data_IF_988813600681
#
_entry.id   IF_988813600681
#
_cell.length_a   1.000
_cell.length_b   1.000
_cell.length_c   1.000
_cell.angle_alpha   90.00
_cell.angle_beta   90.00
_cell.angle_gamma   90.00
#
_symmetry.space_group_name_H-M   'P 1'
#
loop_
_entity.id
_entity.type
_entity.pdbx_description
1 polymer ?
#
# COMPACT_ATOMS: atom_id res chain seq x y z
N UNK A 1 -52.31 2.24 50.75
CA UNK A 1 -51.42 1.83 50.54
C UNK A 1 -50.17 1.87 50.96
N UNK A 2 -49.03 0.79 50.87
CA UNK A 2 -48.03 1.02 51.62
C UNK A 2 -46.96 0.77 50.16
N UNK A 3 -46.11 1.82 50.25
CA UNK A 3 -45.21 1.81 49.17
C UNK A 3 -43.51 0.99 48.97
N UNK A 4 -43.57 -0.59 48.76
CA UNK A 4 -42.83 -1.19 48.55
C UNK A 4 -41.08 0.00 48.34
N UNK A 5 -39.88 -0.13 49.05
CA UNK A 5 -38.96 0.21 48.33
C UNK A 5 -38.88 -0.48 47.39
N UNK A 6 -38.49 -0.30 46.00
CA UNK A 6 -38.04 -0.59 44.40
C UNK A 6 -36.39 -0.91 45.34
N UNK A 7 -36.03 -2.00 45.31
CA UNK A 7 -34.34 -2.81 45.30
C UNK A 7 -33.83 -1.90 44.11
N UNK A 8 -32.94 -1.53 43.53
CA UNK A 8 -31.92 -0.91 42.85
C UNK A 8 -31.98 -2.35 42.57
N UNK A 9 -31.99 -3.13 41.95
CA UNK A 9 -31.11 -4.18 41.02
C UNK A 9 -29.64 -3.88 40.64
N UNK A 10 -28.71 -4.04 41.10
CA UNK A 10 -27.51 -3.16 40.77
C UNK A 10 -27.33 -4.22 39.55
N UNK A 11 -27.19 -4.04 38.47
CA UNK A 11 -26.94 -4.95 37.57
C UNK A 11 -25.27 -5.02 37.75
N UNK A 12 -25.38 -6.04 38.40
CA UNK A 12 -23.55 -6.87 38.27
C UNK A 12 -23.04 -7.05 36.85
N UNK A 13 -22.80 -6.11 36.17
CA UNK A 13 -22.22 -6.72 34.95
C UNK A 13 -21.54 -7.79 35.37
N UNK A 14 -21.52 -9.23 34.41
CA UNK A 14 -20.82 -9.87 34.54
C UNK A 14 -19.39 -9.56 33.45
N UNK A 15 -18.31 -9.55 34.20
CA UNK A 15 -16.82 -9.02 34.18
C UNK A 15 -16.21 -10.68 33.07
N UNK A 16 -17.05 -11.13 34.05
CA UNK A 16 -16.19 -13.01 33.03
C UNK A 16 -16.05 -12.71 31.71
N UNK A 17 -17.30 -12.83 30.79
CA UNK A 17 -17.54 -12.51 29.46
C UNK A 17 -17.22 -11.35 29.13
N UNK A 18 -16.86 -10.36 29.51
CA UNK A 18 -16.17 -9.14 28.82
C UNK A 18 -14.67 -9.47 28.99
N UNK A 19 -13.94 -9.81 29.94
CA UNK A 19 -12.83 -10.37 29.96
C UNK A 19 -12.37 -10.92 29.05
N UNK A 20 -13.28 -12.33 28.46
CA UNK A 20 -13.02 -13.04 27.52
C UNK A 20 -13.14 -12.40 26.14
N UNK A 21 -13.64 -11.29 25.88
CA UNK A 21 -13.80 -11.20 24.41
C UNK A 21 -12.46 -9.97 24.56
N UNK A 22 -12.17 -9.18 25.52
CA UNK A 22 -11.34 -8.37 25.62
C UNK A 22 -9.24 -9.32 25.14
N UNK A 23 -9.91 -10.77 26.27
CA UNK A 23 -8.42 -11.29 25.45
C UNK A 23 -8.56 -11.77 24.08
N UNK A 24 -9.66 -12.56 23.40
CA UNK A 24 -9.69 -13.00 22.14
C UNK A 24 -9.55 -11.66 21.39
N UNK A 25 -9.85 -10.19 21.64
CA UNK A 25 -9.42 -9.29 20.62
C UNK A 25 -7.74 -9.05 20.95
N UNK A 26 -7.14 -9.39 21.78
CA UNK A 26 -5.66 -9.14 21.73
C UNK A 26 -5.21 -10.00 21.27
N UNK A 27 -5.72 -11.35 21.25
CA UNK A 27 -4.82 -12.61 20.68
C UNK A 27 -5.05 -12.67 19.12
N UNK A 28 -6.09 -12.10 18.94
CA UNK A 28 -6.35 -11.53 17.13
C UNK A 28 -4.97 -10.98 16.57
N UNK A 29 -4.93 -9.39 17.67
CA UNK A 29 -4.59 -8.56 17.04
C UNK A 29 -2.96 -8.89 17.06
N UNK A 30 -2.62 -9.58 18.35
CA UNK A 30 -0.81 -9.82 18.35
C UNK A 30 -0.73 -10.84 16.85
N UNK A 31 -1.41 -12.01 16.35
CA UNK A 31 -1.27 -12.74 15.72
C UNK A 31 -1.66 -12.16 14.16
N UNK A 32 -2.98 -11.02 14.05
CA UNK A 32 -2.62 -10.60 13.07
C UNK A 32 -1.20 -9.59 12.42
N UNK A 33 -1.19 -8.87 13.76
CA UNK A 33 0.35 -8.14 13.66
C UNK A 33 1.10 -8.83 12.47
N UNK A 34 2.07 -9.64 13.05
CA UNK A 34 2.35 -10.57 12.61
C UNK A 34 2.44 -11.32 11.16
N UNK A 35 1.23 -10.72 10.59
CA UNK A 35 0.77 -11.43 8.84
C UNK A 35 0.90 -9.75 8.21
N UNK A 36 0.90 -8.86 8.69
CA UNK A 36 1.52 -7.36 7.75
C UNK A 36 2.79 -7.47 8.02
N UNK A 37 3.72 -7.50 8.43
CA UNK A 37 5.26 -7.76 8.74
C UNK A 37 5.49 -8.83 7.68
N UNK A 38 5.05 -9.93 7.69
CA UNK A 38 6.13 -10.72 6.86
C UNK A 38 5.45 -10.45 5.17
N UNK A 39 3.98 -10.10 5.08
CA UNK A 39 3.77 -9.48 3.43
C UNK A 39 4.38 -8.27 3.14
N UNK A 40 5.06 -7.38 3.73
CA UNK A 40 6.34 -6.04 4.19
C UNK A 40 7.47 -6.73 3.86
N UNK A 41 7.84 -7.10 4.54
CA UNK A 41 9.70 -7.75 4.44
C UNK A 41 9.85 -8.74 3.00
N UNK A 42 8.87 -9.76 2.73
CA UNK A 42 8.67 -10.39 1.67
C UNK A 42 8.11 -9.55 0.13
N UNK A 43 9.16 -8.83 -0.60
CA UNK A 43 9.20 -8.49 -1.79
C UNK A 43 8.95 -6.94 -2.32
N UNK A 44 10.24 -6.16 -1.88
CA UNK A 44 10.40 -4.86 -1.95
C UNK A 44 11.60 -4.42 -2.12
N UNK A 45 12.62 -5.06 -2.41
CA UNK A 45 13.95 -4.79 -2.40
C UNK A 45 13.68 -3.43 -3.67
N UNK A 46 13.31 -2.43 -3.14
CA UNK A 46 13.69 -0.79 -4.17
C UNK A 46 14.81 -1.44 -4.03
N UNK A 47 16.04 -0.68 -5.18
CA UNK A 47 16.94 -0.48 -5.65
C UNK A 47 16.59 0.85 -5.28
N UNK A 48 17.67 1.31 -4.53
CA UNK A 48 17.74 2.56 -3.51
C UNK A 48 18.12 3.59 -4.62
N UNK A 49 17.49 4.17 -5.42
CA UNK A 49 17.53 4.98 -6.40
C UNK A 49 18.68 6.31 -5.80
N UNK A 50 19.63 6.51 -6.66
CA UNK A 50 20.88 7.03 -6.08
C UNK A 50 20.05 9.08 -6.31
N UNK A 51 19.16 9.51 -6.58
CA UNK A 51 19.16 10.22 -7.20
C UNK A 51 17.69 10.71 -6.43
N UNK A 52 17.27 10.91 -5.25
CA UNK A 52 15.67 11.32 -4.37
C UNK A 52 15.49 13.12 -5.08
N UNK A 53 16.49 13.41 -5.43
CA UNK A 53 16.29 15.06 -5.65
C UNK A 53 15.76 15.47 -7.06
N UNK A 54 15.49 14.56 -8.23
CA UNK A 54 15.17 15.31 -9.10
C UNK A 54 13.72 14.73 -10.18
N UNK A 55 12.51 14.17 -8.55
CA UNK A 55 11.50 13.81 -9.54
C UNK A 55 9.94 15.38 -8.75
N UNK A 56 10.89 16.22 -8.67
CA UNK A 56 10.42 18.30 -8.13
C UNK A 56 10.28 19.04 -9.87
N UNK A 57 10.85 18.41 -10.49
CA UNK A 57 10.81 19.75 -11.81
C UNK A 57 10.75 19.26 -13.11
N UNK A 58 9.98 18.41 -13.40
CA UNK A 58 9.57 18.37 -15.17
C UNK A 58 8.83 17.13 -14.64
N UNK A 59 7.34 17.07 -13.93
CA UNK A 59 6.67 15.95 -14.47
C UNK A 59 5.60 15.97 -15.44
N UNK A 60 6.10 16.71 -16.40
CA UNK A 60 5.19 16.80 -17.86
C UNK A 60 6.09 15.94 -19.22
N UNK A 61 7.09 16.33 -18.59
CA UNK A 61 8.35 15.56 -19.62
C UNK A 61 8.53 13.91 -19.38
N UNK A 62 8.10 12.85 -18.18
CA UNK A 62 8.33 11.56 -18.29
C UNK A 62 7.96 10.70 -19.49
N UNK A 63 8.89 10.16 -19.99
CA UNK A 63 8.60 9.17 -21.34
C UNK A 63 8.36 8.06 -19.99
N UNK A 64 7.56 7.15 -20.34
CA UNK A 64 6.67 5.46 -19.88
C UNK A 64 7.35 4.40 -20.80
N UNK A 65 9.05 4.01 -21.10
CA UNK A 65 9.18 2.91 -21.70
C UNK A 65 8.83 1.60 -21.61
N UNK A 66 8.06 0.72 -21.76
CA UNK A 66 8.28 -0.66 -21.44
C UNK A 66 8.76 -1.93 -22.62
N UNK A 67 9.49 -2.71 -21.16
CA UNK A 67 10.22 -3.87 -22.26
C UNK A 67 9.92 -5.17 -21.54
N UNK A 68 8.96 -5.50 -22.40
CA UNK A 68 9.22 -7.10 -22.32
C UNK A 68 9.92 -8.14 -22.50
N UNK A 69 9.41 -9.20 -21.40
CA UNK A 69 10.68 -10.19 -21.69
C UNK A 69 11.62 -10.65 -23.13
N UNK A 70 10.96 -10.36 -23.89
CA UNK A 70 10.51 -11.09 -25.54
C UNK A 70 11.57 -10.08 -26.19
N UNK A 71 11.95 -8.76 -26.03
CA UNK A 71 12.75 -7.29 -26.08
C UNK A 71 11.45 -6.68 -27.13
N UNK A 72 9.99 -7.06 -26.80
CA UNK A 72 9.57 -6.04 -27.52
C UNK A 72 9.21 -4.84 -27.03
N UNK A 73 9.42 -3.35 -27.60
CA UNK A 73 9.43 -2.46 -26.88
C UNK A 73 8.09 -1.60 -27.17
N UNK A 74 7.46 -1.09 -25.93
CA UNK A 74 6.17 -0.41 -25.64
C UNK A 74 6.13 1.02 -24.94
N UNK A 75 5.62 1.76 -26.40
CA UNK A 75 5.59 3.15 -25.29
C UNK A 75 3.93 3.51 -25.88
N UNK A 76 3.65 4.69 -24.62
CA UNK A 76 1.95 5.07 -24.64
C UNK A 76 0.87 3.56 -24.98
N UNK A 77 1.24 2.83 -24.66
CA UNK A 77 0.73 1.64 -25.33
C UNK A 77 0.83 0.84 -26.71
N UNK A 78 1.46 1.89 -27.82
CA UNK A 78 1.92 1.53 -29.14
C UNK A 78 3.18 0.66 -28.92
N UNK A 79 2.98 -0.73 -29.61
CA UNK A 79 4.65 -1.40 -29.82
C UNK A 79 5.80 -0.59 -30.79
N UNK A 80 6.66 -0.01 -30.57
CA UNK A 80 8.22 0.54 -31.83
C UNK A 80 9.14 -0.38 -31.33
N UNK A 81 9.32 -0.49 -33.13
CA UNK A 81 10.75 -1.03 -33.27
C UNK A 81 11.76 0.03 -32.46
N UNK A 82 13.14 -0.42 -31.68
CA UNK A 82 14.07 -0.14 -31.42
C UNK A 82 14.82 1.61 -32.22
N UNK A 83 14.59 1.57 -33.04
CA UNK A 83 14.78 2.49 -34.60
C UNK A 83 13.48 4.13 -34.21
N UNK A 84 12.56 3.08 -33.95
CA UNK A 84 11.47 4.48 -33.66
C UNK A 84 11.46 5.53 -32.58
N UNK A 85 12.22 4.80 -31.26
CA UNK A 85 12.34 4.72 -30.22
C UNK A 85 13.79 5.60 -30.01
N UNK A 86 14.46 5.40 -30.58
CA UNK A 86 15.70 6.20 -30.71
C UNK A 86 15.53 7.43 -31.48
N UNK A 87 14.87 7.42 -32.93
CA UNK A 87 13.94 8.53 -33.45
C UNK A 87 13.03 9.62 -32.32
N UNK A 88 12.36 9.01 -31.48
CA UNK A 88 11.58 9.79 -31.03
C UNK A 88 12.01 10.56 -29.74
N UNK A 89 13.14 9.55 -29.08
CA UNK A 89 14.43 10.21 -27.92
C UNK A 89 14.62 10.98 -28.07
N UNK A 90 15.52 11.26 -29.37
CA UNK A 90 16.27 12.21 -30.44
C UNK A 90 15.51 13.67 -30.10
N UNK A 91 14.40 13.54 -31.10
CA UNK A 91 13.36 14.64 -31.48
C UNK A 91 12.68 15.24 -29.98
N UNK A 92 12.72 14.57 -28.94
CA UNK A 92 11.97 14.98 -27.50
C UNK A 92 13.45 15.90 -26.50
N UNK A 93 14.65 15.37 -27.28
CA UNK A 93 15.70 15.98 -26.32
C UNK A 93 15.86 17.21 -26.92
N UNK A 94 15.76 16.97 -28.27
CA UNK A 94 15.80 18.60 -29.27
C UNK A 94 14.65 19.76 -28.46
N UNK A 95 13.41 19.20 -28.33
CA UNK A 95 12.13 19.91 -27.69
C UNK A 95 12.34 20.83 -26.41
N UNK A 96 13.81 19.88 -25.63
CA UNK A 96 13.85 19.86 -24.12
C UNK A 96 14.78 20.80 -24.14
#
# INVERSE_FOLDING_TARGET
>A
MIEMPQEKEDLQLNMAPMIDMIFLLIIFFLTATTFTEREREQDVLLPSNRNPGSLSRNMDNNIIINVKQDGSIFVQGEQISAEQLVGMLQQRKAEL
#
